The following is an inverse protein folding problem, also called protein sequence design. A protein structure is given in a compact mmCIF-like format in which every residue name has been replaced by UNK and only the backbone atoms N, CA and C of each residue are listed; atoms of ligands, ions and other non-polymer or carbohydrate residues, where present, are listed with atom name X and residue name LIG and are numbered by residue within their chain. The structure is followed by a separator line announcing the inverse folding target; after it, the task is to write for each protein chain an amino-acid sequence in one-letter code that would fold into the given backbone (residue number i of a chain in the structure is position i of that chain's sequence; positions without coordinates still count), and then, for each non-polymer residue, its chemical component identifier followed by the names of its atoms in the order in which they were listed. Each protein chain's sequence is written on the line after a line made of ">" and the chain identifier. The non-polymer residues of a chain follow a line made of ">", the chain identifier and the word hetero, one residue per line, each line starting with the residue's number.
data_IF_602786929092
#
_entry.id   IF_602786929092
#
_cell.length_a   1.000
_cell.length_b   1.000
_cell.length_c   1.000
_cell.angle_alpha   90.00
_cell.angle_beta   90.00
_cell.angle_gamma   90.00
#
_symmetry.space_group_name_H-M   'P 1'
#
loop_
_entity.id
_entity.type
_entity.pdbx_description
1 polymer ?
#
# COMPACT_ATOMS: atom_id res chain seq x y z
N UNK A 1 17.33 -12.40 -8.83
CA UNK A 1 18.13 -11.53 -9.83
C UNK A 1 16.96 -10.27 -10.16
N UNK A 2 15.76 -10.93 -11.06
CA UNK A 2 14.84 -10.51 -11.40
C UNK A 2 13.96 -9.47 -10.69
N UNK A 3 14.05 -9.94 -9.43
CA UNK A 3 13.01 -9.74 -8.29
C UNK A 3 13.87 -8.16 -7.56
N UNK A 4 15.61 -8.09 -7.52
CA UNK A 4 16.28 -7.42 -7.75
C UNK A 4 15.85 -6.57 -8.58
N UNK A 5 16.11 -6.43 -9.57
CA UNK A 5 15.84 -5.78 -10.98
C UNK A 5 14.70 -4.75 -10.67
N UNK A 6 13.58 -5.51 -10.68
CA UNK A 6 12.56 -5.01 -10.56
C UNK A 6 12.05 -3.87 -9.19
N UNK A 7 12.52 -4.17 -7.86
CA UNK A 7 12.74 -3.15 -6.94
C UNK A 7 14.02 -2.31 -6.90
N UNK A 8 14.99 -2.06 -7.57
CA UNK A 8 16.05 -1.49 -7.76
C UNK A 8 15.08 -0.40 -8.91
N UNK A 9 14.13 -0.85 -9.56
CA UNK A 9 13.61 0.06 -10.98
C UNK A 9 12.34 0.91 -9.67
N UNK A 10 11.71 0.20 -9.30
CA UNK A 10 10.43 0.77 -8.40
C UNK A 10 11.15 1.64 -7.24
N UNK A 11 12.56 1.59 -6.59
CA UNK A 11 12.73 2.45 -5.76
C UNK A 11 13.50 3.82 -6.91
N UNK A 12 14.17 3.51 -7.94
CA UNK A 12 14.67 4.45 -8.57
C UNK A 12 13.04 5.21 -9.48
N UNK A 13 12.15 4.56 -9.50
CA UNK A 13 10.73 5.58 -9.66
C UNK A 13 10.39 6.01 -8.70
N UNK A 14 10.16 5.67 -7.59
CA UNK A 14 9.59 6.31 -6.16
C UNK A 14 10.37 7.73 -6.22
N UNK A 15 11.41 7.45 -6.30
CA UNK A 15 12.90 8.73 -5.79
C UNK A 15 12.26 9.80 -6.95
N UNK A 16 12.35 9.44 -8.20
CA UNK A 16 12.21 10.02 -9.29
C UNK A 16 10.79 11.03 -9.50
N UNK A 17 9.77 9.97 -9.22
CA UNK A 17 8.44 10.25 -9.12
C UNK A 17 8.04 11.77 -7.87
N UNK A 18 8.93 11.20 -7.00
CA UNK A 18 8.95 12.25 -5.18
C UNK A 18 9.78 13.58 -5.83
N UNK A 19 10.96 13.66 -6.70
CA UNK A 19 11.44 14.74 -7.29
C UNK A 19 10.33 15.91 -7.89
N UNK A 20 9.77 14.69 -8.95
CA UNK A 20 8.60 15.33 -10.15
C UNK A 20 7.69 16.22 -9.20
N UNK A 21 7.03 15.73 -8.23
CA UNK A 21 5.79 16.16 -7.68
C UNK A 21 6.43 17.07 -6.72
N UNK A 22 7.44 17.45 -5.40
CA UNK A 22 7.95 18.05 -5.07
C UNK A 22 8.21 19.20 -5.95
N UNK A 23 8.45 19.32 -7.56
CA UNK A 23 8.71 20.24 -8.41
C UNK A 23 7.56 20.96 -8.89
N UNK A 24 6.10 19.87 -8.97
CA UNK A 24 5.17 20.32 -9.58
C UNK A 24 4.94 21.01 -8.11
N UNK A 25 4.63 20.62 -6.99
CA UNK A 25 3.91 21.55 -5.70
C UNK A 25 5.14 22.35 -4.88
N UNK A 26 6.68 22.86 -5.78
CA UNK A 26 7.20 24.00 -4.90
C UNK A 26 6.21 25.55 -4.53
N UNK A 27 4.96 25.80 -5.18
CA UNK A 27 4.41 26.65 -4.91
C UNK A 27 3.63 26.59 -3.72
N UNK A 28 2.99 25.42 -3.05
CA UNK A 28 2.39 25.36 -2.46
C UNK A 28 2.35 24.86 -0.90
N UNK A 29 2.12 25.70 0.31
CA UNK A 29 2.57 25.20 1.40
C UNK A 29 3.04 24.14 1.89
N UNK A 30 3.75 23.72 2.50
CA UNK A 30 4.45 22.39 3.32
C UNK A 30 3.15 22.00 4.13
N UNK A 31 3.21 20.99 3.79
CA UNK A 31 2.50 20.01 5.15
C UNK A 31 2.74 20.03 6.58
N UNK A 32 1.51 20.60 7.53
CA UNK A 32 1.90 20.44 8.76
C UNK A 32 1.69 19.41 9.64
N UNK A 33 2.15 18.65 10.82
CA UNK A 33 2.22 17.87 11.33
C UNK A 33 0.90 18.02 12.33
N UNK A 34 0.13 17.30 12.68
CA UNK A 34 -0.61 16.93 13.75
C UNK A 34 0.51 17.01 15.07
N UNK A 35 0.55 17.96 16.19
CA UNK A 35 1.51 18.03 17.49
C UNK A 35 0.39 18.21 18.59
N UNK A 36 -0.65 18.22 18.53
CA UNK A 36 -1.87 17.63 19.85
C UNK A 36 -2.64 16.62 19.40
N UNK A 37 -3.30 16.09 20.57
CA UNK A 37 -4.72 15.10 20.48
C UNK A 37 -5.85 15.82 19.55
N UNK A 38 -5.76 17.05 20.20
CA UNK A 38 -7.38 17.90 18.57
C UNK A 38 -6.79 17.63 17.43
N UNK A 39 -5.69 18.42 17.62
CA UNK A 39 -5.26 18.30 15.74
C UNK A 39 -4.74 17.01 15.26
N UNK A 40 -4.72 15.94 16.01
CA UNK A 40 -4.32 14.37 15.23
C UNK A 40 -5.80 13.61 14.96
N UNK A 41 -6.77 13.87 16.37
CA UNK A 41 -7.88 13.27 15.96
C UNK A 41 -9.05 14.18 15.11
N UNK A 42 -8.94 15.86 14.82
CA UNK A 42 -9.51 16.46 14.02
C UNK A 42 -8.87 15.63 12.23
N UNK A 43 -7.40 15.67 12.18
CA UNK A 43 -6.84 15.52 11.30
C UNK A 43 -7.52 14.14 10.47
N UNK A 44 -7.33 12.80 11.52
CA UNK A 44 -7.68 11.19 11.25
C UNK A 44 -9.30 11.39 10.88
N UNK A 45 -10.33 12.11 11.68
CA UNK A 45 -11.69 11.81 11.28
C UNK A 45 -12.23 12.45 9.94
N UNK A 46 -11.69 14.04 9.43
CA UNK A 46 -11.38 14.64 8.02
C UNK A 46 -10.79 13.62 7.26
N UNK A 47 -10.05 12.48 7.44
CA UNK A 47 -9.26 11.31 6.32
C UNK A 47 -10.32 10.48 6.38
N UNK A 48 -10.85 9.83 7.64
CA UNK A 48 -11.84 9.03 7.31
C UNK A 48 -12.67 9.20 6.29
N UNK A 49 -13.67 10.35 7.00
CA UNK A 49 -14.34 10.74 5.97
C UNK A 49 -14.21 11.05 4.44
N UNK A 50 -12.91 11.37 4.44
CA UNK A 50 -12.49 11.66 2.95
C UNK A 50 -12.58 10.96 1.97
N UNK A 51 -11.59 10.02 2.11
CA UNK A 51 -11.56 8.37 2.05
C UNK A 51 -12.49 7.68 1.79
N UNK A 52 -13.63 7.69 2.60
CA UNK A 52 -15.06 6.57 2.05
C UNK A 52 -16.04 7.66 0.83
N UNK A 53 -15.60 8.92 1.74
CA UNK A 53 -16.61 9.77 0.36
C UNK A 53 -16.22 9.42 -1.09
N UNK A 54 -14.51 9.86 -0.75
CA UNK A 54 -14.03 9.94 -2.16
C UNK A 54 -14.46 7.83 -2.79
N UNK A 55 -14.46 7.31 -2.24
CA UNK A 55 -14.20 5.96 -2.91
C UNK A 55 -15.49 5.90 -3.09
N UNK A 56 -16.48 6.32 -2.80
CA UNK A 56 -18.41 6.41 -3.18
C UNK A 56 -18.23 7.12 -4.37
N UNK A 57 -17.76 8.44 -4.57
CA UNK A 57 -18.23 9.46 -5.54
C UNK A 57 -17.83 9.14 -6.52
N UNK A 58 -16.02 9.30 -6.73
CA UNK A 58 -15.16 8.69 -7.74
C UNK A 58 -15.71 7.17 -8.15
N UNK A 59 -16.78 6.45 -7.84
CA UNK A 59 -16.81 4.89 -8.29
C UNK A 59 -15.77 4.16 -7.95
N UNK A 60 -15.26 4.16 -7.36
CA UNK A 60 -14.26 2.83 -7.39
C UNK A 60 -14.02 1.88 -6.67
N UNK A 61 -15.19 1.55 -6.12
CA UNK A 61 -15.85 0.26 -5.79
C UNK A 61 -17.29 0.24 -5.09
N UNK A 62 -17.52 -1.07 -5.20
CA UNK A 62 -19.20 -1.17 -4.30
C UNK A 62 -18.85 -0.93 -2.98
N UNK A 63 -19.72 0.10 -2.08
CA UNK A 63 -19.26 0.51 -1.13
C UNK A 63 -20.53 -0.67 -0.37
N UNK A 64 -19.97 -1.06 1.43
CA UNK A 64 -19.86 -1.75 1.90
C UNK A 64 -20.30 -1.12 3.21
N UNK A 65 -21.26 -1.52 4.16
CA UNK A 65 -21.52 -0.80 5.12
C UNK A 65 -20.49 -1.08 5.87
N UNK A 66 -19.85 -1.80 5.84
CA UNK A 66 -18.27 -2.13 7.04
C UNK A 66 -17.11 -1.67 6.47
N UNK A 67 -17.04 -0.60 5.81
CA UNK A 67 -16.09 -0.29 5.35
C UNK A 67 -15.30 0.85 6.28
N UNK A 68 -16.49 1.56 6.32
CA UNK A 68 -15.91 2.70 7.31
C UNK A 68 -15.49 2.08 8.74
N UNK A 69 -16.68 1.01 9.56
CA UNK A 69 -16.24 0.93 10.54
C UNK A 69 -14.76 0.19 11.03
N UNK A 70 -14.62 -0.51 9.52
CA UNK A 70 -13.13 -1.38 9.77
C UNK A 70 -12.21 -0.51 9.63
N UNK A 71 -12.04 0.50 8.77
CA UNK A 71 -11.40 1.66 8.51
C UNK A 71 -11.05 2.26 10.30
N UNK A 72 -11.66 2.63 10.97
CA UNK A 72 -12.51 3.24 12.10
C UNK A 72 -11.59 2.72 13.14
N UNK A 73 -11.40 1.54 13.33
CA UNK A 73 -10.89 0.47 14.00
C UNK A 73 -9.35 0.70 13.74
N UNK A 74 -8.80 0.87 13.11
CA UNK A 74 -7.40 1.46 12.69
C UNK A 74 -6.67 2.38 12.27
N UNK A 75 -7.79 3.71 12.68
CA UNK A 75 -7.31 5.22 12.77
C UNK A 75 -6.03 5.25 13.28
N UNK A 76 -5.74 5.00 14.14
CA UNK A 76 -4.69 5.20 15.06
C UNK A 76 -4.94 6.40 16.17
N UNK A 77 -4.06 7.28 16.79
CA UNK A 77 -4.00 7.79 18.03
C UNK A 77 -2.99 8.78 17.54
N UNK A 78 -3.01 9.64 18.42
CA UNK A 78 -1.98 10.91 18.36
C UNK A 78 -0.59 10.15 19.29
N UNK A 79 0.38 10.63 19.13
CA UNK A 79 1.95 10.14 19.19
C UNK A 79 2.71 11.45 19.41
N UNK A 80 3.50 12.08 20.21
CA UNK A 80 4.20 12.72 20.70
C UNK A 80 5.58 12.14 19.33
N UNK A 81 5.98 13.67 18.81
CA UNK A 81 6.75 13.49 17.87
C UNK A 81 8.09 13.03 17.91
N UNK A 82 8.41 13.14 18.84
CA UNK A 82 9.96 12.37 19.55
C UNK A 82 10.19 10.91 19.74
N UNK A 83 8.66 10.35 19.68
CA UNK A 83 7.82 8.69 20.02
C UNK A 83 7.46 8.33 17.94
N UNK A 84 7.49 8.80 17.41
CA UNK A 84 7.11 8.71 16.31
C UNK A 84 7.91 7.82 15.18
N UNK A 85 7.41 6.55 14.84
CA UNK A 85 8.37 5.92 14.01
C UNK A 85 7.91 6.37 12.41
N UNK A 86 8.46 5.90 11.63
CA UNK A 86 8.33 6.26 10.24
C UNK A 86 7.00 6.22 9.53
N UNK A 87 5.99 5.41 9.68
CA UNK A 87 4.53 5.27 9.46
C UNK A 87 4.07 6.28 10.34
N UNK A 88 3.90 6.65 11.52
CA UNK A 88 3.57 7.47 12.66
C UNK A 88 3.62 8.68 11.93
N UNK A 89 4.85 9.21 11.24
CA UNK A 89 5.09 10.69 10.89
C UNK A 89 4.38 10.65 9.93
N UNK A 90 3.87 9.80 9.02
CA UNK A 90 3.25 10.09 7.99
C UNK A 90 2.10 10.07 8.16
N UNK A 91 1.18 9.17 9.42
CA UNK A 91 0.08 9.92 9.76
C UNK A 91 -0.42 11.31 10.30
N UNK A 92 0.53 11.63 10.73
CA UNK A 92 0.81 12.81 11.16
C UNK A 92 1.22 13.86 10.48
N UNK A 93 1.32 13.69 9.00
CA UNK A 93 1.29 14.97 8.25
C UNK A 93 0.04 14.48 7.20
N UNK A 94 -0.30 12.90 6.79
CA UNK A 94 -1.85 12.77 6.22
C UNK A 94 -1.83 11.46 6.69
N UNK A 95 -3.20 11.08 7.32
CA UNK A 95 -3.26 9.56 7.47
C UNK A 95 -3.72 8.70 6.10
N UNK A 96 -4.25 9.54 5.05
CA UNK A 96 -4.88 9.49 3.86
C UNK A 96 -4.08 8.07 3.10
N UNK A 97 -2.72 8.36 2.79
CA UNK A 97 -1.57 7.26 1.89
C UNK A 97 -1.90 5.85 2.77
N UNK A 98 -2.02 5.83 3.89
CA UNK A 98 -1.71 4.90 4.98
C UNK A 98 -3.00 4.14 5.07
N UNK A 99 -4.49 4.96 4.95
CA UNK A 99 -5.53 4.67 5.14
C UNK A 99 -6.24 3.88 3.76
N UNK A 100 -5.45 4.48 2.65
CA UNK A 100 -5.62 3.66 1.44
C UNK A 100 -5.21 2.14 1.19
N UNK A 101 -3.87 2.22 2.24
CA UNK A 101 -3.30 0.84 2.44
C UNK A 101 -3.75 -0.01 3.05
N UNK A 102 -4.91 0.76 4.19
CA UNK A 102 -5.52 -0.38 5.31
C UNK A 102 -6.82 -0.69 4.35
N UNK A 103 -6.71 -0.94 2.73
CA UNK A 103 -7.70 -1.69 1.85
C UNK A 103 -8.14 -2.88 2.49
N UNK A 104 -6.84 -3.45 3.08
CA UNK A 104 -6.49 -4.97 3.70
C UNK A 104 -7.89 -5.20 4.97
N UNK A 105 -8.29 -4.29 5.76
CA UNK A 105 -9.14 -3.98 6.92
C UNK A 105 -10.33 -4.15 5.64
N UNK A 106 -11.00 -4.03 5.33
CA UNK A 106 -11.76 -3.63 4.31
C UNK A 106 -11.92 -5.48 3.32
N UNK A 107 -10.99 -5.84 3.13
CA UNK A 107 -10.73 -7.39 2.71
C UNK A 107 -11.05 -8.44 3.75
N UNK A 108 -10.67 -8.26 4.83
CA UNK A 108 -10.98 -9.14 6.41
C UNK A 108 -12.45 -8.81 6.65
N UNK A 109 -12.95 -7.60 6.79
CA UNK A 109 -14.16 -7.18 7.00
C UNK A 109 -15.03 -7.74 5.94
N UNK A 110 -14.71 -8.12 4.94
CA UNK A 110 -15.40 -8.90 3.77
C UNK A 110 -15.30 -10.11 3.85
N UNK A 111 -14.69 -10.95 4.54
CA UNK A 111 -14.05 -12.34 4.57
C UNK A 111 -15.17 -12.70 5.75
N UNK A 112 -14.46 -11.91 6.72
CA UNK A 112 -16.08 -12.25 8.17
C UNK A 112 -17.35 -11.94 7.54
N UNK A 113 -17.46 -11.13 6.88
CA UNK A 113 -19.01 -10.59 6.77
C UNK A 113 -19.64 -11.19 5.66
N UNK A 114 -19.18 -10.86 4.61
CA UNK A 114 -19.46 -11.66 3.22
C UNK A 114 -18.76 -13.09 2.98
N UNK A 115 -18.87 -13.66 3.53
CA UNK A 115 -17.83 -15.09 3.15
C UNK A 115 -17.86 -15.99 2.29
N UNK A 116 -16.59 -16.44 1.18
CA UNK A 116 -16.41 -16.88 -0.02
C UNK A 116 -17.33 -18.27 -0.10
N UNK A 117 -17.40 -18.10 -1.18
CA UNK A 117 -18.68 -19.62 -1.40
C UNK A 117 -17.94 -20.89 -1.47
N UNK A 118 -16.82 -20.63 -2.15
CA UNK A 118 -15.47 -21.73 -1.79
C UNK A 118 -15.01 -22.16 -0.40
N UNK A 119 -15.10 -22.77 -0.38
CA UNK A 119 -14.57 -23.77 1.45
C UNK A 119 -12.97 -23.62 1.30
N UNK A 120 -12.59 -23.62 0.45
CA UNK A 120 -10.81 -23.21 0.43
C UNK A 120 -10.49 -21.64 0.15
N UNK A 121 -11.42 -21.13 0.30
CA UNK A 121 -11.37 -19.78 -0.17
C UNK A 121 -11.81 -18.62 1.30
N UNK A 122 -13.06 -19.61 1.96
CA UNK A 122 -13.20 -18.86 2.61
C UNK A 122 -13.09 -18.18 4.26
N UNK A 123 -12.11 -19.44 4.23
CA UNK A 123 -11.71 -19.62 5.52
C UNK A 123 -10.05 -18.99 5.40
N UNK A 124 -8.85 -17.67 6.87
CA UNK A 124 -8.03 -17.93 6.11
C UNK A 124 -7.27 -19.52 6.80
N UNK A 125 -5.92 -19.71 5.79
CA UNK A 125 -5.45 -20.49 5.98
C UNK A 125 -4.17 -20.66 7.02
N UNK A 126 -4.21 -21.65 7.45
CA UNK A 126 -3.13 -21.75 8.86
C UNK A 126 -1.82 -21.11 8.58
N UNK A 127 -1.25 -20.72 7.69
CA UNK A 127 -0.33 -20.17 7.15
C UNK A 127 -0.48 -18.98 6.16
N UNK A 128 -0.28 -17.76 6.21
CA UNK A 128 -0.40 -16.73 5.39
C UNK A 128 0.63 -16.75 4.88
N UNK A 129 0.18 -17.76 3.26
CA UNK A 129 0.78 -17.77 2.18
C UNK A 129 0.59 -16.60 1.00
N UNK A 130 0.01 -15.65 1.32
CA UNK A 130 -0.71 -15.24 -0.28
C UNK A 130 -0.49 -13.53 0.31
N UNK A 131 1.10 -13.26 0.93
CA UNK A 131 1.45 -12.09 1.45
C UNK A 131 1.88 -11.06 0.32
N UNK A 132 2.36 -11.89 -1.12
CA UNK A 132 2.17 -10.89 -1.89
C UNK A 132 1.02 -10.35 -3.23
N UNK A 133 -0.09 -11.27 -3.05
CA UNK A 133 -1.95 -10.59 -3.23
C UNK A 133 -1.92 -9.64 -2.05
N UNK A 134 -2.15 -9.92 -0.85
CA UNK A 134 -2.53 -9.14 0.23
C UNK A 134 -1.55 -7.46 0.15
N UNK A 135 -0.55 -7.59 0.46
CA UNK A 135 0.62 -6.39 0.25
C UNK A 135 0.06 -6.26 -0.65
N UNK A 136 0.51 -6.68 -2.03
CA UNK A 136 0.70 -6.48 -3.29
C UNK A 136 -0.73 -5.43 -3.72
N UNK A 137 -2.24 -5.56 -3.19
CA UNK A 137 -3.43 -5.29 -3.23
C UNK A 137 -3.37 -3.72 -2.38
N UNK A 138 -3.08 -3.78 -0.79
CA UNK A 138 -3.14 -2.87 -0.41
C UNK A 138 -1.48 -1.57 -1.35
N UNK A 139 -0.38 -2.16 -1.35
CA UNK A 139 0.23 -0.80 -1.93
C UNK A 139 0.07 -0.84 -3.31
N UNK A 140 -0.89 -1.21 -4.26
CA UNK A 140 -1.14 -0.70 -5.44
C UNK A 140 -2.56 -0.21 -5.24
N UNK A 141 -3.36 -0.26 -4.59
CA UNK A 141 -4.19 0.96 -4.31
C UNK A 141 -3.97 2.16 -3.83
N UNK A 142 -2.87 2.45 -2.87
CA UNK A 142 -2.26 3.88 -2.59
C UNK A 142 -1.87 4.71 -4.18
N UNK A 143 -1.44 3.95 -5.12
CA UNK A 143 -1.50 4.54 -6.58
C UNK A 143 -2.78 4.98 -7.35
N UNK A 144 -3.26 3.84 -7.36
CA UNK A 144 -4.67 3.80 -8.02
C UNK A 144 -5.22 5.14 -7.44
N UNK A 145 -5.76 5.13 -6.17
CA UNK A 145 -6.69 6.04 -5.52
C UNK A 145 -6.10 7.56 -5.71
N UNK A 146 -4.00 7.27 -5.26
CA UNK A 146 -3.62 8.66 -5.66
C UNK A 146 -4.18 9.32 -6.97
N UNK A 147 -3.67 8.48 -7.87
CA UNK A 147 -3.82 8.95 -9.68
C UNK A 147 -5.51 9.20 -9.93
N UNK A 148 -6.72 8.23 -9.14
CA UNK A 148 -8.19 8.85 -9.20
C UNK A 148 -8.18 9.71 -8.30
N UNK A 149 -7.55 10.90 -7.87
CA UNK A 149 -7.54 12.17 -7.47
C UNK A 149 -7.99 12.17 -5.77
N UNK A 150 -7.75 11.50 -5.01
CA UNK A 150 -7.69 11.23 -4.04
C UNK A 150 -7.11 12.39 -3.15
N UNK A 151 -5.96 13.10 -3.41
CA UNK A 151 -5.11 14.06 -2.93
C UNK A 151 -5.92 15.26 -3.84
N UNK A 152 -6.61 15.78 -4.53
CA UNK A 152 -6.48 16.69 -5.47
C UNK A 152 -6.89 18.16 -4.42
N UNK A 153 -7.42 18.22 -3.39
CA UNK A 153 -7.83 18.90 -2.08
C UNK A 153 -6.62 19.15 -1.64
N UNK A 154 -5.21 18.50 -1.95
CA UNK A 154 -3.82 18.73 -0.97
C UNK A 154 -3.11 17.85 -1.61
N UNK A 155 -2.32 18.02 -2.92
CA UNK A 155 -1.59 17.79 -3.95
C UNK A 155 -0.38 17.46 -3.03
N UNK A 156 0.09 17.99 -2.13
CA UNK A 156 1.57 17.81 -1.65
C UNK A 156 1.56 16.25 -1.17
N UNK A 157 0.19 15.53 -0.59
CA UNK A 157 0.51 14.55 0.07
C UNK A 157 0.68 13.63 -1.48
N UNK A 158 0.56 13.39 -2.04
CA UNK A 158 1.21 12.81 -3.49
C UNK A 158 2.81 12.24 -3.01
N UNK A 159 3.19 12.91 -2.05
CA UNK A 159 4.51 13.28 -1.99
C UNK A 159 5.05 11.68 -1.14
N UNK A 160 3.77 11.84 -0.24
CA UNK A 160 4.22 10.87 1.11
C UNK A 160 3.99 9.57 0.35
N UNK A 161 3.01 9.50 -0.79
CA UNK A 161 2.50 7.55 -1.56
C UNK A 161 4.00 7.32 -2.26
N UNK A 162 4.83 8.28 -2.55
CA UNK A 162 6.09 7.89 -3.14
C UNK A 162 7.20 7.70 -2.41
N UNK A 163 7.24 8.62 -0.97
CA UNK A 163 7.69 8.18 -0.39
C UNK A 163 7.61 6.73 0.67
N UNK A 164 6.45 6.54 0.70
CA UNK A 164 6.19 5.04 0.83
C UNK A 164 6.72 3.62 -0.11
N UNK A 165 6.30 4.14 -0.95
CA UNK A 165 7.18 3.14 -2.21
C UNK A 165 8.19 3.43 -2.53
N UNK A 166 8.85 3.93 -1.69
CA UNK A 166 10.47 4.13 -2.19
C UNK A 166 11.00 3.25 -0.91
N UNK A 167 10.22 3.50 0.27
CA UNK A 167 10.92 2.72 1.70
C UNK A 167 10.56 1.68 1.85
N UNK A 168 9.33 0.77 0.88
CA UNK A 168 9.07 -0.46 0.65
C UNK A 168 9.78 -1.21 0.09
N UNK A 169 9.87 -0.73 -1.06
CA UNK A 169 11.20 -0.84 -2.37
C UNK A 169 12.87 -1.15 -1.58
N UNK A 170 13.13 -0.30 -1.07
CA UNK A 170 14.75 -0.17 -0.52
C UNK A 170 14.51 -1.44 0.57
N UNK A 171 13.62 -1.19 1.84
CA UNK A 171 13.03 -2.27 2.67
C UNK A 171 13.29 -4.11 1.82
N UNK A 172 12.89 -4.00 0.59
CA UNK A 172 13.06 -5.39 -0.12
C UNK A 172 14.52 -5.68 -0.67
N UNK A 173 15.02 -4.95 -1.00
CA UNK A 173 16.19 -4.79 -1.88
C UNK A 173 16.81 -4.99 -0.41
N UNK A 174 17.32 -4.71 0.88
CA UNK A 174 17.59 -5.23 1.86
C UNK A 174 17.52 -6.64 2.35
N UNK A 175 16.04 -6.81 2.53
CA UNK A 175 15.75 -8.21 2.42
C UNK A 175 15.98 -9.06 1.82
N UNK A 176 16.27 -8.96 0.20
CA UNK A 176 17.17 -10.05 -0.64
C UNK A 176 18.40 -10.27 -0.89
N UNK A 177 19.17 -9.06 -0.46
CA UNK A 177 20.59 -9.09 -0.38
C UNK A 177 20.93 -9.72 1.32
N UNK A 178 20.29 -9.49 2.62
CA UNK A 178 20.42 -10.43 3.66
C UNK A 178 19.92 -11.98 3.14
N UNK A 179 19.03 -12.41 2.45
CA UNK A 179 18.62 -13.85 2.42
C UNK A 179 19.78 -14.21 1.72
N UNK A 180 20.71 -13.53 0.16
CA UNK A 180 21.48 -14.10 -0.71
C UNK A 180 22.62 -14.35 0.49
N UNK A 181 22.95 -14.28 1.58
CA UNK A 181 24.09 -14.00 2.22
C UNK A 181 24.96 -12.75 1.39
N UNK A 182 24.52 -12.02 0.92
CA UNK A 182 25.60 -10.28 0.65
C UNK A 182 25.63 -9.26 1.12
N UNK A 183 24.57 -9.14 1.92
CA UNK A 183 24.56 -8.28 2.71
C UNK A 183 24.44 -9.37 4.52
N UNK A 184 24.64 -8.37 5.59
CA UNK A 184 24.53 -8.86 7.10
C UNK A 184 23.43 -8.32 7.57
N UNK A 185 22.40 -8.38 8.56
CA UNK A 185 21.15 -7.99 8.69
C UNK A 185 21.25 -6.58 9.00
N UNK A 186 22.13 -5.72 9.68
CA UNK A 186 22.87 -5.03 9.92
C UNK A 186 22.67 -4.35 8.83
N UNK A 187 23.79 -4.52 7.59
CA UNK A 187 24.11 -3.95 6.13
C UNK A 187 22.63 -3.95 5.96
N UNK A 188 21.73 -4.17 5.37
CA UNK A 188 20.34 -4.89 4.77
C UNK A 188 19.65 -3.45 5.51
N UNK A 189 19.65 -3.59 6.95
CA UNK A 189 18.81 -2.03 7.88
C UNK A 189 19.22 -1.02 7.08
N UNK A 190 20.49 -0.78 7.01
CA UNK A 190 21.23 0.39 6.49
C UNK A 190 20.57 0.67 4.80
N UNK A 191 20.40 -0.20 4.18
CA UNK A 191 19.63 0.28 2.76
C UNK A 191 18.78 0.70 3.11
N UNK A 192 17.48 0.46 3.81
CA UNK A 192 16.46 0.84 4.23
C UNK A 192 16.39 2.21 4.63
N UNK A 193 16.95 2.70 5.41
CA UNK A 193 17.61 3.63 5.97
C UNK A 193 17.75 4.86 5.18
N UNK A 194 19.19 4.76 4.68
CA UNK A 194 19.76 5.54 3.39
C UNK A 194 19.34 5.78 2.33
N UNK A 195 17.97 4.70 1.82
CA UNK A 195 16.93 5.09 0.31
C UNK A 195 15.81 5.39 0.64
N UNK A 196 15.06 5.52 2.18
CA UNK A 196 13.78 5.94 2.45
C UNK A 196 14.08 7.74 2.62
N UNK A 197 13.15 8.46 1.67
CA UNK A 197 13.36 9.69 1.19
C UNK A 197 13.41 10.67 3.00
N UNK A 198 13.59 11.46 3.02
CA UNK A 198 13.68 12.63 4.30
C UNK A 198 13.90 12.03 5.71
N UNK A 199 14.98 10.94 5.47
CA UNK A 199 15.49 10.45 6.33
C UNK A 199 14.45 10.07 7.50
N UNK A 200 13.63 10.05 7.64
CA UNK A 200 12.43 9.82 8.50
C UNK A 200 12.80 8.29 8.74
N UNK A 201 13.50 7.08 8.36
CA UNK A 201 14.21 6.09 8.83
C UNK A 201 15.64 5.75 9.75
N UNK A 202 15.53 7.00 9.92
CA UNK A 202 17.69 7.50 10.14
C UNK A 202 17.12 7.63 12.20
N UNK A 203 16.42 8.04 12.48
CA UNK A 203 15.73 7.49 13.77
C UNK A 203 15.48 6.29 14.37
N UNK A 204 14.98 5.74 13.70
CA UNK A 204 14.08 4.59 14.25
C UNK A 204 14.81 2.86 14.14
N UNK A 205 15.77 2.96 15.19
CA UNK A 205 16.43 2.02 15.56
C UNK A 205 15.99 0.81 16.24
N UNK A 206 14.81 1.38 16.74
CA UNK A 206 13.98 -0.16 17.15
C UNK A 206 12.97 -1.20 16.07
N UNK A 207 12.39 -0.17 15.47
CA UNK A 207 11.66 -0.30 14.03
C UNK A 207 12.58 -1.21 12.94
N UNK A 208 13.86 -0.58 12.79
CA UNK A 208 14.56 -1.20 11.64
C UNK A 208 15.23 -2.73 12.13
N UNK A 209 15.20 -2.97 13.41
CA UNK A 209 15.97 -4.29 14.23
C UNK A 209 14.09 -5.13 14.25
N UNK A 210 13.13 -4.29 14.48
CA UNK A 210 12.04 -5.68 13.96
C UNK A 210 11.52 -5.87 12.92
N UNK A 211 12.47 -5.02 11.80
CA UNK A 211 11.67 -5.17 10.63
C UNK A 211 13.14 -6.78 10.01
N UNK A 212 13.79 -6.52 10.39
CA UNK A 212 14.75 -7.38 10.20
C UNK A 212 14.71 -8.82 10.52
N UNK A 213 14.35 -8.77 11.82
CA UNK A 213 13.73 -10.14 13.16
C UNK A 213 12.77 -10.43 12.34
N UNK A 214 11.51 -9.72 11.74
CA UNK A 214 10.45 -10.38 10.74
C UNK A 214 10.79 -10.47 9.24
N UNK A 215 11.83 -10.43 8.77
CA UNK A 215 12.28 -10.81 7.42
C UNK A 215 12.49 -12.35 7.47
N UNK A 216 13.92 -12.00 8.59
CA UNK A 216 14.26 -13.68 9.06
C UNK A 216 13.59 -14.71 9.38
N UNK A 217 12.42 -14.46 10.18
CA UNK A 217 11.27 -15.33 10.37
C UNK A 217 10.15 -15.78 9.25
N UNK A 218 10.33 -14.95 7.92
CA UNK A 218 8.93 -14.67 6.98
C UNK A 218 9.97 -14.20 5.68
N UNK A 219 10.74 -15.15 5.36
CA UNK A 219 11.88 -15.17 3.32
C UNK A 219 11.02 -14.94 2.30
N UNK A 220 10.78 -13.63 1.42
CA UNK A 220 9.82 -12.94 0.82
C UNK A 220 9.12 -12.13 1.34
N UNK A 221 8.61 -11.65 2.70
CA UNK A 221 7.87 -11.27 2.89
C UNK A 221 8.31 -9.68 2.97
N UNK A 222 9.34 -9.41 2.81
CA UNK A 222 10.25 -8.01 2.71
C UNK A 222 9.71 -7.63 0.77
N UNK A 223 9.61 -8.31 0.26
CA UNK A 223 9.58 -7.93 -1.21
C UNK A 223 8.42 -7.92 -1.42
N UNK A 224 7.05 -8.50 -1.28
CA UNK A 224 6.09 -8.89 -0.99
C UNK A 224 4.73 -8.05 -1.71
N UNK A 225 5.33 -6.58 -0.64
CA UNK A 225 4.56 -5.56 -1.72
C UNK A 225 5.01 -4.69 -2.78
N UNK A 226 6.32 -4.70 -3.27
CA UNK A 226 6.28 -4.38 -4.97
C UNK A 226 6.15 -6.03 -5.68
N UNK A 227 6.95 -6.73 -5.49
CA UNK A 227 6.18 -8.08 -6.35
C UNK A 227 4.55 -8.43 -6.48
N UNK A 228 4.54 -8.34 -5.37
CA UNK A 228 2.60 -8.09 -5.54
C UNK A 228 1.84 -6.77 -6.07
N UNK A 229 2.30 -5.46 -5.89
CA UNK A 229 2.17 -5.02 -6.68
C UNK A 229 2.18 -4.85 -8.39
N UNK A 230 3.24 -5.46 -8.56
CA UNK A 230 3.65 -5.27 -9.93
C UNK A 230 2.81 -6.71 -10.57
N UNK A 231 2.58 -7.71 -9.85
CA UNK A 231 1.34 -8.52 -10.39
C UNK A 231 -0.19 -8.20 -10.79
N UNK A 232 -0.56 -7.17 -10.08
CA UNK A 232 -1.72 -6.45 -9.39
C UNK A 232 -1.50 -5.33 -10.90
N UNK A 233 -0.23 -5.01 -11.10
CA UNK A 233 -0.37 -3.89 -12.02
C UNK A 233 -0.44 -4.42 -13.67
N UNK A 234 0.14 -5.96 -13.39
CA UNK A 234 0.22 -6.91 -15.00
C UNK A 234 -1.40 -7.24 -14.63
N UNK A 235 -2.08 -7.85 -14.11
CA UNK A 235 -3.76 -8.04 -13.97
C UNK A 235 -4.39 -6.98 -14.34
N UNK A 236 -4.38 -5.99 -13.58
CA UNK A 236 -5.21 -4.61 -14.48
C UNK A 236 -4.72 -4.29 -16.06
N UNK A 237 -3.48 -4.30 -16.43
CA UNK A 237 -3.20 -4.09 -17.96
C UNK A 237 -3.87 -5.15 -18.47
N UNK A 238 -3.64 -6.49 -18.18
CA UNK A 238 -4.53 -7.83 -18.73
C UNK A 238 -5.82 -7.55 -19.08
N UNK A 239 -6.52 -7.34 -18.08
CA UNK A 239 -7.85 -6.85 -17.76
C UNK A 239 -8.55 -5.85 -18.68
N UNK A 240 -7.44 -4.59 -18.72
CA UNK A 240 -7.78 -3.46 -19.19
C UNK A 240 -7.81 -3.63 -21.19
N UNK A 241 -6.76 -4.66 -21.27
CA UNK A 241 -6.58 -5.05 -22.95
C UNK A 241 -7.91 -5.57 -23.09
N UNK A 242 -7.87 -7.04 -22.44
CA UNK A 242 -9.91 -7.70 -22.72
C UNK A 242 -10.31 -6.62 -22.74
N UNK A 243 -11.07 -5.48 -22.45
CA UNK A 243 -11.74 -4.72 -22.35
C UNK A 243 -11.58 -4.02 -23.82
N UNK A 244 -10.98 -3.39 -23.73
CA UNK A 244 -10.22 -3.12 -25.15
C UNK A 244 -10.85 -3.84 -26.41
N UNK A 245 -10.27 -4.75 -26.51
CA UNK A 245 -10.47 -6.03 -27.72
C UNK A 245 -11.64 -6.45 -27.82
N UNK A 246 -12.81 -6.49 -26.85
CA UNK A 246 -13.84 -7.00 -26.81
C UNK A 246 -15.27 -5.72 -26.77
N UNK A 247 -14.55 -4.59 -27.23
CA UNK A 247 -15.49 -3.79 -27.20
C UNK A 247 -16.53 -2.98 -25.94
N UNK A 248 -15.56 -3.77 -24.51
CA UNK A 248 -16.28 -2.75 -23.65
C UNK A 248 -15.11 -1.96 -22.86
N UNK A 249 -15.93 -1.08 -21.79
CA UNK A 249 -15.13 0.02 -21.20
C UNK A 249 -14.21 -0.58 -20.01
N UNK A 250 -13.01 -0.37 -19.97
CA UNK A 250 -12.56 -0.70 -18.50
C UNK A 250 -13.02 0.71 -17.51
N UNK A 251 -13.67 -0.01 -16.29
CA UNK A 251 -13.83 0.70 -14.98
C UNK A 251 -12.74 0.65 -13.87
N UNK A 252 -12.61 1.22 -12.85
CA UNK A 252 -11.81 0.78 -11.70
C UNK A 252 -12.51 -0.26 -10.90
N UNK A 253 -13.76 0.70 -10.70
CA UNK A 253 -14.69 0.10 -10.29
C UNK A 253 -15.09 -1.48 -10.55
N UNK A 254 -14.91 -2.10 -11.49
CA UNK A 254 -15.33 -3.40 -11.68
C UNK A 254 -14.35 -4.31 -11.59
N UNK A 255 -12.65 -3.45 -11.90
CA UNK A 255 -11.50 -4.38 -11.88
C UNK A 255 -11.64 -4.61 -10.22
N UNK A 256 -11.55 -3.42 -8.92
CA UNK A 256 -11.73 -3.82 -7.72
C UNK A 256 -12.93 -5.05 -7.04
N UNK A 257 -13.65 -4.48 -8.01
CA UNK A 257 -15.34 -5.15 -7.03
C UNK A 257 -14.81 -6.77 -7.44
N UNK A 258 -14.42 -7.08 -8.90
CA UNK A 258 -13.84 -8.65 -8.99
C UNK A 258 -12.46 -8.78 -8.31
N UNK A 259 -11.44 -8.12 -8.17
CA UNK A 259 -10.76 -8.67 -7.34
C UNK A 259 -11.23 -9.00 -6.32
N UNK A 260 -11.49 -8.35 -5.55
CA UNK A 260 -12.65 -8.70 -3.82
C UNK A 260 -13.33 -9.72 -4.55
N UNK A 261 -14.13 -10.03 -5.29
CA UNK A 261 -15.33 -11.32 -5.07
C UNK A 261 -14.54 -12.52 -5.10
N UNK A 262 -13.15 -12.64 -6.14
CA UNK A 262 -12.40 -13.63 -5.95
C UNK A 262 -11.38 -14.04 -4.65
N UNK A 263 -11.62 -13.11 -3.66
CA UNK A 263 -10.90 -13.09 -2.29
C UNK A 263 -9.13 -13.64 -2.76
N UNK A 264 -8.79 -14.06 -1.73
CA UNK A 264 -7.23 -13.93 -1.45
C UNK A 264 -6.90 -15.01 -1.76
N UNK A 265 -6.10 -15.02 -3.10
CA UNK A 265 -5.66 -16.31 -3.58
C UNK A 265 -4.60 -15.74 -4.80
N UNK A 266 -3.30 -16.58 -5.06
CA UNK A 266 -2.35 -15.62 -5.90
C UNK A 266 -2.69 -14.88 -6.91
N UNK A 267 -2.45 -14.08 -6.97
CA UNK A 267 -2.72 -13.06 -8.20
C UNK A 267 -2.66 -13.34 -9.67
N UNK A 268 -2.31 -14.31 -9.87
CA UNK A 268 -1.60 -14.69 -11.03
C UNK A 268 -3.36 -15.67 -11.75
N UNK A 269 -3.58 -16.59 -10.62
CA UNK A 269 -4.83 -16.69 -10.54
C UNK A 269 -6.24 -16.07 -10.57
N UNK A 270 -5.97 -14.93 -9.62
CA UNK A 270 -6.91 -14.03 -9.83
C UNK A 270 -7.10 -13.41 -11.44
N UNK A 271 -5.86 -13.34 -11.69
CA UNK A 271 -5.54 -12.26 -13.10
C UNK A 271 -6.60 -13.42 -14.08
N UNK A 272 -6.13 -14.15 -14.38
CA UNK A 272 -6.46 -15.62 -14.98
C UNK A 272 -8.25 -15.54 -14.87
N UNK A 273 -8.87 -15.82 -13.81
CA UNK A 273 -10.56 -15.87 -13.29
C UNK A 273 -11.04 -14.94 -14.02
N UNK A 274 -10.30 -13.40 -13.69
CA UNK A 274 -11.01 -11.81 -14.28
C UNK A 274 -10.78 -12.31 -15.47
N UNK A 275 -9.86 -12.73 -16.25
CA UNK A 275 -9.30 -12.59 -17.76
C UNK A 275 -11.13 -13.39 -18.23
N UNK A 276 -11.67 -14.13 -17.18
CA UNK A 276 -12.65 -15.57 -17.82
C UNK A 276 -11.86 -16.48 -18.68
N UNK A 277 -12.05 -17.79 -17.48
CA UNK A 277 -11.54 -19.18 -17.53
C UNK A 277 -12.47 -19.57 -19.10
N UNK A 278 -11.19 -20.05 -20.03
CA UNK A 278 -11.73 -20.15 -20.98
C UNK A 278 -13.02 -21.68 -20.81
#
# INVERSE_FOLDING_TARGET
>A
DDQVGLLKRELSRAWSSLKLEEHRNRKLPMLSEANTVLEYDSLSEKSVKNIIQFLDQQELLTMKNYYEPALRAHKGQFVPKEKRNFFLITMHYDPRPLYSHFYHWFELAQMDLEPHTSEIRRAPLLYNIFDSRNEGMATAVEEIFMNAGLYDDNPRVREIVYILIAQRAARGLGSLYAHANQMTMEEAGKVHAEYTPRGWMKTEKALLKFEQHLYMRQPGYGTSYITGKYLIDEAMTEYARKMELTGQTFTIKHFLDRMNQIGSIPTSLAAWELNGAY
#
